data_IF_118745443476
#
_entry.id   IF_118745443476
#
_cell.length_a   1.000
_cell.length_b   1.000
_cell.length_c   1.000
_cell.angle_alpha   90.00
_cell.angle_beta   90.00
_cell.angle_gamma   90.00
#
_symmetry.space_group_name_H-M   'P 1'
#
loop_
_entity.id
_entity.type
_entity.pdbx_description
1 polymer ?
2 branched ?
3 branched ?
4 branched ?
5 non-polymer ?
6 water ?
#
# COMPACT_ATOMS: atom_id res chain seq x y z
N UNK A 2 -11.07 -11.83 11.00
CA UNK A 2 -12.42 -11.30 11.11
C UNK A 2 -12.36 -9.84 11.54
N UNK A 3 -13.32 -9.05 11.07
CA UNK A 3 -13.38 -7.65 11.42
C UNK A 3 -14.84 -7.21 11.44
N UNK A 4 -15.09 -6.08 12.07
CA UNK A 4 -16.35 -5.37 11.95
C UNK A 4 -16.16 -3.99 11.34
N UNK A 5 -15.15 -3.26 11.78
CA UNK A 5 -14.85 -1.95 11.24
C UNK A 5 -13.39 -1.88 10.87
N UNK A 6 -13.05 -0.87 10.09
CA UNK A 6 -11.67 -0.62 9.72
C UNK A 6 -11.16 0.64 10.37
N UNK A 7 -10.44 1.45 9.60
CA UNK A 7 -9.92 2.72 10.09
C UNK A 7 -9.88 3.70 8.92
N UNK A 8 -9.82 4.98 9.25
CA UNK A 8 -9.98 6.01 8.23
C UNK A 8 -8.83 6.01 7.23
N UNK A 9 -7.61 5.70 7.69
CA UNK A 9 -6.44 5.82 6.83
C UNK A 9 -5.52 4.61 6.99
N UNK A 10 -5.09 4.07 5.87
CA UNK A 10 -3.94 3.20 5.75
C UNK A 10 -3.07 3.81 4.67
N UNK A 11 -1.82 3.36 4.59
CA UNK A 11 -0.88 3.83 3.58
C UNK A 11 -0.45 2.66 2.69
N UNK A 12 -0.44 2.90 1.38
CA UNK A 12 0.03 1.90 0.41
C UNK A 12 1.44 2.26 -0.01
N UNK A 13 2.39 1.36 0.22
CA UNK A 13 3.76 1.56 -0.22
C UNK A 13 3.82 1.29 -1.72
N UNK A 14 4.00 2.35 -2.49
CA UNK A 14 3.95 2.28 -3.95
C UNK A 14 5.37 2.40 -4.49
N UNK A 15 5.91 1.29 -4.99
CA UNK A 15 7.25 1.27 -5.58
C UNK A 15 7.21 1.81 -7.00
N UNK A 16 8.05 2.80 -7.27
CA UNK A 16 8.03 3.56 -8.51
C UNK A 16 8.93 2.86 -9.53
N UNK A 17 8.39 2.62 -10.72
CA UNK A 17 9.21 2.15 -11.85
C UNK A 17 9.28 3.26 -12.91
N UNK A 18 10.21 3.16 -13.88
CA UNK A 18 10.51 4.32 -14.75
C UNK A 18 9.36 5.10 -15.37
N UNK A 19 8.35 4.46 -15.93
CA UNK A 19 7.36 5.22 -16.69
C UNK A 19 6.19 5.73 -15.85
N UNK A 20 6.32 5.68 -14.53
CA UNK A 20 5.23 5.98 -13.58
C UNK A 20 5.50 7.30 -12.89
N UNK A 21 4.54 8.21 -12.97
CA UNK A 21 4.59 9.49 -12.28
C UNK A 21 3.39 9.62 -11.37
N UNK A 22 3.35 10.72 -10.62
CA UNK A 22 2.25 10.91 -9.67
C UNK A 22 0.91 10.85 -10.36
N UNK A 23 0.83 11.37 -11.59
CA UNK A 23 -0.47 11.39 -12.24
C UNK A 23 -1.00 9.97 -12.44
N UNK A 24 -0.12 9.02 -12.72
CA UNK A 24 -0.55 7.64 -12.88
C UNK A 24 -0.98 7.04 -11.54
N UNK A 25 -0.15 7.24 -10.51
CA UNK A 25 -0.48 6.71 -9.20
C UNK A 25 -1.81 7.26 -8.74
N UNK A 26 -2.02 8.57 -8.90
CA UNK A 26 -3.30 9.17 -8.54
C UNK A 26 -4.45 8.53 -9.30
N UNK A 27 -4.29 8.27 -10.60
CA UNK A 27 -5.35 7.64 -11.38
C UNK A 27 -5.63 6.24 -10.86
N UNK A 28 -4.59 5.46 -10.57
CA UNK A 28 -4.79 4.09 -10.10
C UNK A 28 -5.42 4.06 -8.70
N UNK A 29 -5.11 5.04 -7.84
CA UNK A 29 -5.41 4.97 -6.42
C UNK A 29 -6.51 5.95 -6.02
N UNK A 30 -7.36 6.37 -6.98
CA UNK A 30 -8.48 7.23 -6.65
C UNK A 30 -9.32 6.60 -5.54
N UNK A 31 -9.77 7.43 -4.61
CA UNK A 31 -10.62 6.99 -3.52
C UNK A 31 -11.28 8.22 -2.92
N UNK A 32 -11.97 8.04 -1.80
CA UNK A 32 -12.52 9.18 -1.09
C UNK A 32 -11.44 10.11 -0.58
N UNK A 33 -10.21 9.62 -0.38
CA UNK A 33 -9.09 10.45 0.09
C UNK A 33 -8.30 11.05 -1.08
N UNK A 34 -8.03 10.24 -2.10
CA UNK A 34 -7.22 10.63 -3.25
C UNK A 34 -8.18 11.02 -4.36
N UNK A 35 -8.30 12.33 -4.60
CA UNK A 35 -9.24 12.92 -5.53
C UNK A 35 -8.52 13.29 -6.83
N UNK A 36 -9.25 13.95 -7.75
CA UNK A 36 -8.64 14.29 -9.04
C UNK A 36 -7.33 15.04 -8.85
N UNK A 37 -7.35 16.11 -8.04
CA UNK A 37 -6.15 16.91 -7.78
C UNK A 37 -5.63 16.53 -6.40
N UNK A 38 -4.77 15.52 -6.37
CA UNK A 38 -4.35 14.85 -5.16
C UNK A 38 -2.90 15.12 -4.77
N UNK A 39 -2.18 15.96 -5.53
CA UNK A 39 -0.75 16.14 -5.28
C UNK A 39 -0.49 16.47 -3.80
N UNK A 40 -1.17 17.48 -3.28
CA UNK A 40 -0.90 17.91 -1.91
C UNK A 40 -1.21 16.81 -0.91
N UNK A 41 -2.33 16.10 -1.10
CA UNK A 41 -2.71 15.07 -0.13
C UNK A 41 -1.71 13.92 -0.14
N UNK A 42 -1.38 13.40 -1.32
CA UNK A 42 -0.38 12.35 -1.40
C UNK A 42 0.95 12.84 -0.82
N UNK A 43 1.40 14.00 -1.26
CA UNK A 43 2.72 14.45 -0.84
C UNK A 43 2.77 14.82 0.65
N UNK A 44 1.63 15.08 1.29
CA UNK A 44 1.64 15.39 2.71
C UNK A 44 2.09 14.21 3.56
N UNK A 45 1.96 12.98 3.04
CA UNK A 45 2.46 11.79 3.70
C UNK A 45 3.86 11.41 3.23
N UNK A 46 4.49 12.25 2.43
CA UNK A 46 5.79 11.97 1.82
C UNK A 46 6.67 13.20 1.83
N UNK A 47 6.67 13.92 2.96
CA UNK A 47 7.52 15.11 3.06
C UNK A 47 9.00 14.77 3.07
N UNK A 48 9.36 13.49 3.31
CA UNK A 48 10.74 13.05 3.23
C UNK A 48 11.22 12.82 1.79
N UNK A 49 10.32 12.76 0.83
CA UNK A 49 10.64 12.30 -0.52
C UNK A 49 11.26 13.43 -1.33
N UNK A 50 12.32 13.08 -2.08
CA UNK A 50 13.01 13.98 -3.00
C UNK A 50 12.58 13.63 -4.42
N UNK A 51 12.41 14.64 -5.24
CA UNK A 51 12.13 14.49 -6.66
C UNK A 51 13.42 14.68 -7.45
N UNK A 52 13.40 14.24 -8.71
CA UNK A 52 14.40 14.65 -9.69
C UNK A 52 13.72 15.48 -10.77
N UNK A 53 14.49 15.81 -11.82
CA UNK A 53 13.93 16.66 -12.88
C UNK A 53 12.72 16.02 -13.55
N UNK A 54 12.59 14.69 -13.49
CA UNK A 54 11.45 13.98 -14.07
C UNK A 54 10.24 13.96 -13.15
N UNK A 55 10.41 14.25 -11.87
CA UNK A 55 9.39 14.02 -10.87
C UNK A 55 9.81 12.91 -9.92
N UNK A 56 9.02 11.84 -9.85
CA UNK A 56 9.32 10.76 -8.91
C UNK A 56 10.56 9.99 -9.37
N UNK A 57 11.40 9.64 -8.40
CA UNK A 57 12.65 8.94 -8.70
C UNK A 57 12.39 7.45 -8.83
N UNK A 58 12.84 6.87 -9.93
CA UNK A 58 12.61 5.46 -10.17
C UNK A 58 13.24 4.61 -9.08
N UNK A 59 12.51 3.57 -8.67
CA UNK A 59 12.99 2.55 -7.76
C UNK A 59 13.11 3.07 -6.32
N UNK A 60 12.32 4.08 -6.01
CA UNK A 60 12.02 4.51 -4.66
C UNK A 60 10.53 4.26 -4.42
N UNK A 61 10.08 4.57 -3.22
CA UNK A 61 8.70 4.34 -2.84
C UNK A 61 8.04 5.64 -2.39
N UNK A 62 6.73 5.68 -2.56
CA UNK A 62 5.92 6.74 -1.99
C UNK A 62 4.71 6.10 -1.33
N UNK A 63 4.29 6.65 -0.20
CA UNK A 63 3.17 6.12 0.57
C UNK A 63 1.89 6.84 0.18
N UNK A 64 0.89 6.09 -0.24
CA UNK A 64 -0.35 6.65 -0.77
C UNK A 64 -1.46 6.39 0.24
N UNK A 65 -2.12 7.40 0.78
CA UNK A 65 -3.19 7.14 1.75
C UNK A 65 -4.43 6.61 1.07
N UNK A 66 -5.13 5.71 1.76
CA UNK A 66 -6.39 5.15 1.27
C UNK A 66 -7.23 4.72 2.47
N UNK A 67 -8.55 4.63 2.31
CA UNK A 67 -9.40 4.18 3.41
C UNK A 67 -9.30 2.67 3.61
N UNK A 68 -9.38 2.24 4.86
CA UNK A 68 -9.20 0.83 5.21
C UNK A 68 -10.54 0.29 5.72
N UNK A 69 -11.20 -0.52 4.91
CA UNK A 69 -12.53 -1.02 5.19
C UNK A 69 -12.48 -2.47 5.68
N UNK A 70 -13.53 -2.87 6.38
CA UNK A 70 -13.77 -4.28 6.67
C UNK A 70 -14.54 -4.86 5.49
N UNK A 71 -13.96 -5.85 4.83
CA UNK A 71 -14.50 -6.44 3.61
C UNK A 71 -15.19 -7.75 4.00
N UNK A 72 -16.51 -7.79 3.86
CA UNK A 72 -17.26 -9.00 4.13
C UNK A 72 -17.16 -9.52 5.54
N UNK A 73 -16.80 -8.66 6.50
CA UNK A 73 -16.58 -9.12 7.85
C UNK A 73 -15.39 -10.03 8.02
N UNK A 74 -14.59 -10.22 6.97
CA UNK A 74 -13.53 -11.21 6.96
C UNK A 74 -12.13 -10.62 7.06
N UNK A 75 -11.84 -9.55 6.33
CA UNK A 75 -10.48 -9.03 6.28
C UNK A 75 -10.53 -7.53 5.98
N UNK A 76 -9.46 -6.85 6.35
CA UNK A 76 -9.32 -5.41 6.13
C UNK A 76 -8.65 -5.15 4.77
N UNK A 77 -9.25 -4.26 4.00
CA UNK A 77 -8.66 -3.88 2.73
C UNK A 77 -9.47 -2.78 2.10
N UNK A 78 -9.10 -2.45 0.87
CA UNK A 78 -9.84 -1.47 0.10
C UNK A 78 -9.88 -1.92 -1.35
N UNK A 79 -11.02 -1.69 -2.01
CA UNK A 79 -11.20 -2.04 -3.41
C UNK A 79 -11.09 -0.76 -4.24
N UNK A 80 -9.98 -0.63 -4.95
CA UNK A 80 -9.80 0.38 -5.96
C UNK A 80 -10.43 -0.09 -7.27
N UNK A 81 -10.56 0.83 -8.21
CA UNK A 81 -11.14 0.52 -9.52
C UNK A 81 -10.15 0.91 -10.61
N UNK A 82 -9.92 -0.02 -11.52
CA UNK A 82 -9.04 0.19 -12.67
C UNK A 82 -9.79 -0.20 -13.92
N UNK A 83 -9.66 0.61 -14.97
CA UNK A 83 -10.28 0.32 -16.26
C UNK A 83 -9.23 -0.14 -17.26
N UNK A 84 -9.42 -1.33 -17.81
CA UNK A 84 -8.39 -1.92 -18.65
C UNK A 84 -8.23 -1.20 -19.99
N UNK A 85 -7.03 -1.29 -20.53
CA UNK A 85 -6.72 -0.85 -21.88
C UNK A 85 -6.16 -2.03 -22.67
N UNK A 86 -6.05 -1.84 -23.98
CA UNK A 86 -5.58 -2.91 -24.85
C UNK A 86 -4.30 -3.52 -24.32
N UNK A 87 -4.27 -4.86 -24.27
CA UNK A 87 -3.11 -5.59 -23.83
C UNK A 87 -3.09 -5.95 -22.36
N UNK A 88 -3.99 -5.40 -21.55
CA UNK A 88 -3.94 -5.62 -20.12
C UNK A 88 -4.30 -7.06 -19.75
N UNK A 89 -3.62 -7.57 -18.74
CA UNK A 89 -3.99 -8.83 -18.07
C UNK A 89 -3.77 -8.63 -16.58
N UNK A 90 -4.11 -9.65 -15.77
CA UNK A 90 -4.00 -9.49 -14.33
C UNK A 90 -2.54 -9.37 -13.87
N UNK A 91 -1.60 -9.94 -14.62
CA UNK A 91 -0.19 -9.80 -14.25
C UNK A 91 0.26 -8.35 -14.38
N UNK A 92 -0.13 -7.67 -15.46
CA UNK A 92 0.20 -6.26 -15.62
C UNK A 92 -0.46 -5.43 -14.55
N UNK A 93 -1.73 -5.71 -14.26
CA UNK A 93 -2.46 -4.90 -13.29
C UNK A 93 -1.84 -5.07 -11.91
N UNK A 94 -1.62 -6.30 -11.49
CA UNK A 94 -1.17 -6.54 -10.13
C UNK A 94 0.27 -6.10 -9.94
N UNK A 95 1.14 -6.43 -10.88
CA UNK A 95 2.57 -6.27 -10.63
C UNK A 95 3.20 -5.08 -11.30
N UNK A 96 2.53 -4.48 -12.29
CA UNK A 96 3.01 -3.22 -12.83
C UNK A 96 2.20 -2.05 -12.28
N UNK A 97 0.92 -1.92 -12.68
CA UNK A 97 0.17 -0.71 -12.32
C UNK A 97 0.06 -0.55 -10.81
N UNK A 98 -0.27 -1.62 -10.09
CA UNK A 98 -0.45 -1.57 -8.64
C UNK A 98 0.80 -1.99 -7.85
N UNK A 99 1.92 -2.19 -8.52
CA UNK A 99 3.20 -2.33 -7.86
C UNK A 99 3.20 -3.40 -6.79
N UNK A 100 2.50 -4.51 -7.09
CA UNK A 100 2.36 -5.69 -6.23
C UNK A 100 1.61 -5.41 -4.94
N UNK A 101 0.84 -4.32 -4.89
CA UNK A 101 -0.06 -4.06 -3.76
C UNK A 101 -1.28 -4.95 -3.77
N UNK A 102 -1.61 -5.55 -4.91
CA UNK A 102 -2.63 -6.58 -5.05
C UNK A 102 -1.97 -7.80 -5.66
N UNK A 103 -2.74 -8.86 -5.81
CA UNK A 103 -2.23 -10.11 -6.37
C UNK A 103 -3.18 -10.59 -7.45
N UNK A 104 -2.65 -11.45 -8.32
CA UNK A 104 -3.49 -12.04 -9.36
C UNK A 104 -4.59 -12.86 -8.73
N UNK A 105 -4.32 -13.49 -7.58
CA UNK A 105 -5.35 -14.25 -6.89
C UNK A 105 -6.51 -13.36 -6.43
N UNK A 106 -6.18 -12.17 -5.91
CA UNK A 106 -7.24 -11.27 -5.47
C UNK A 106 -8.00 -10.69 -6.66
N UNK A 107 -7.31 -10.48 -7.78
CA UNK A 107 -7.99 -10.00 -8.97
C UNK A 107 -8.96 -11.05 -9.50
N UNK A 108 -8.56 -12.33 -9.47
CA UNK A 108 -9.46 -13.39 -9.91
C UNK A 108 -10.65 -13.52 -8.96
N UNK A 109 -10.39 -13.45 -7.65
CA UNK A 109 -11.42 -13.72 -6.66
C UNK A 109 -12.55 -12.70 -6.70
N UNK A 110 -12.24 -11.44 -6.96
CA UNK A 110 -13.22 -10.36 -6.83
C UNK A 110 -13.64 -9.76 -8.17
N UNK A 111 -13.43 -10.49 -9.27
CA UNK A 111 -13.92 -10.08 -10.58
C UNK A 111 -14.48 -11.26 -11.32
N UNK A 112 -15.54 -11.02 -12.08
CA UNK A 112 -16.28 -12.08 -12.76
C UNK A 112 -15.68 -12.46 -14.11
N UNK A 113 -14.65 -11.74 -14.56
CA UNK A 113 -14.10 -12.01 -15.88
C UNK A 113 -13.37 -13.34 -15.91
N UNK A 114 -13.30 -13.92 -17.11
CA UNK A 114 -12.39 -15.02 -17.35
C UNK A 114 -10.99 -14.51 -17.06
N UNK A 115 -10.31 -15.03 -16.03
CA UNK A 115 -9.00 -14.48 -15.67
C UNK A 115 -7.94 -14.64 -16.74
N UNK A 116 -8.16 -15.45 -17.77
CA UNK A 116 -7.15 -15.64 -18.79
C UNK A 116 -7.43 -14.83 -20.06
N UNK A 117 -8.58 -14.16 -20.13
CA UNK A 117 -8.93 -13.32 -21.28
C UNK A 117 -9.80 -12.17 -20.75
N UNK A 118 -9.13 -11.19 -20.17
CA UNK A 118 -9.90 -10.08 -19.60
C UNK A 118 -10.20 -9.06 -20.71
N UNK A 119 -11.39 -8.50 -20.73
CA UNK A 119 -11.76 -7.57 -21.80
C UNK A 119 -11.10 -6.20 -21.62
N UNK A 120 -11.22 -5.41 -22.67
CA UNK A 120 -10.70 -4.05 -22.72
C UNK A 120 -11.81 -3.07 -22.40
N UNK A 121 -11.44 -1.97 -21.75
CA UNK A 121 -12.40 -0.98 -21.27
C UNK A 121 -13.36 -1.60 -20.23
N UNK A 122 -12.83 -2.52 -19.44
CA UNK A 122 -13.57 -3.19 -18.38
C UNK A 122 -13.11 -2.69 -17.02
N UNK A 123 -14.06 -2.48 -16.10
CA UNK A 123 -13.75 -2.08 -14.75
C UNK A 123 -13.31 -3.27 -13.91
N UNK A 124 -12.18 -3.13 -13.24
CA UNK A 124 -11.56 -4.17 -12.45
C UNK A 124 -11.59 -3.75 -10.99
N UNK A 125 -12.08 -4.64 -10.13
CA UNK A 125 -11.97 -4.50 -8.68
C UNK A 125 -10.57 -4.90 -8.24
N UNK A 126 -9.82 -3.95 -7.67
CA UNK A 126 -8.42 -4.14 -7.30
C UNK A 126 -8.33 -4.06 -5.78
N UNK A 127 -8.15 -5.21 -5.12
CA UNK A 127 -8.19 -5.28 -3.67
C UNK A 127 -6.78 -5.18 -3.09
N UNK A 128 -6.60 -4.20 -2.20
CA UNK A 128 -5.35 -3.97 -1.50
C UNK A 128 -5.62 -4.14 -0.01
N UNK A 129 -4.91 -5.07 0.61
CA UNK A 129 -5.12 -5.32 2.06
C UNK A 129 -4.51 -4.19 2.87
N UNK A 130 -4.96 -4.08 4.12
CA UNK A 130 -4.46 -3.07 5.05
C UNK A 130 -4.56 -3.58 6.47
N UNK A 131 -3.99 -2.82 7.39
CA UNK A 131 -4.06 -3.11 8.80
C UNK A 131 -4.39 -1.83 9.55
N UNK A 132 -5.13 -1.98 10.64
CA UNK A 132 -5.41 -0.90 11.57
C UNK A 132 -4.69 -1.08 12.89
N UNK A 133 -3.71 -1.99 12.94
CA UNK A 133 -2.92 -2.21 14.13
C UNK A 133 -3.32 -3.48 14.85
N UNK A 134 -2.64 -3.69 15.97
CA UNK A 134 -2.87 -4.88 16.80
C UNK A 134 -2.41 -4.53 18.20
N UNK A 135 -3.38 -4.32 19.11
CA UNK A 135 -3.04 -3.91 20.47
C UNK A 135 -2.23 -4.95 21.22
N UNK A 136 -2.26 -6.21 20.77
CA UNK A 136 -1.46 -7.24 21.43
C UNK A 136 0.01 -7.13 21.09
N UNK A 137 0.36 -6.43 20.02
CA UNK A 137 1.75 -6.16 19.70
C UNK A 137 2.21 -4.84 20.31
N UNK A 138 1.47 -3.77 20.02
CA UNK A 138 1.77 -2.47 20.61
C UNK A 138 0.57 -1.55 20.46
N UNK A 139 0.34 -0.75 21.48
CA UNK A 139 -0.67 0.30 21.44
C UNK A 139 -0.17 1.57 20.80
N UNK A 140 1.10 1.64 20.41
CA UNK A 140 1.70 2.89 19.99
C UNK A 140 1.49 3.20 18.52
N UNK A 141 0.83 2.32 17.77
CA UNK A 141 0.78 2.47 16.32
C UNK A 141 -0.63 2.19 15.81
N UNK A 142 -1.24 3.19 15.17
CA UNK A 142 -2.57 3.03 14.61
C UNK A 142 -2.66 3.33 13.12
N UNK A 143 -1.51 3.52 12.47
CA UNK A 143 -1.43 3.81 11.04
C UNK A 143 -0.39 2.86 10.45
N UNK A 144 -0.78 2.10 9.43
CA UNK A 144 0.09 1.07 8.89
C UNK A 144 0.26 1.21 7.39
N UNK A 145 1.50 0.96 6.97
CA UNK A 145 1.87 0.87 5.55
C UNK A 145 1.70 -0.57 5.10
N UNK A 146 0.93 -0.77 4.03
CA UNK A 146 0.88 -2.02 3.31
C UNK A 146 2.10 -2.05 2.39
N UNK A 147 3.06 -2.92 2.70
CA UNK A 147 4.40 -2.85 2.13
C UNK A 147 4.71 -4.14 1.38
N UNK A 148 4.61 -4.16 0.04
CA UNK A 148 5.00 -5.37 -0.70
C UNK A 148 6.52 -5.47 -0.76
N UNK A 149 7.04 -6.58 -0.26
CA UNK A 149 8.48 -6.85 -0.26
C UNK A 149 8.96 -7.12 -1.68
N UNK A 150 10.21 -6.77 -1.93
CA UNK A 150 10.84 -6.95 -3.23
C UNK A 150 12.20 -7.62 -3.06
N UNK A 151 12.81 -7.94 -4.20
CA UNK A 151 14.01 -8.76 -4.22
C UNK A 151 15.12 -8.17 -3.35
N UNK A 152 15.23 -6.85 -3.24
CA UNK A 152 16.32 -6.21 -2.52
C UNK A 152 15.94 -5.73 -1.13
N UNK A 153 14.71 -5.98 -0.68
CA UNK A 153 14.33 -5.59 0.67
C UNK A 153 14.94 -6.51 1.71
N UNK A 154 15.25 -5.94 2.87
CA UNK A 154 15.59 -6.72 4.05
C UNK A 154 14.96 -6.05 5.27
N UNK A 155 14.79 -6.83 6.33
CA UNK A 155 14.28 -6.27 7.57
C UNK A 155 15.15 -5.12 8.06
N UNK A 156 16.48 -5.26 7.96
CA UNK A 156 17.37 -4.23 8.48
C UNK A 156 17.16 -2.90 7.76
N UNK A 157 17.07 -2.92 6.44
CA UNK A 157 16.90 -1.66 5.73
C UNK A 157 15.52 -1.08 5.98
N UNK A 158 14.49 -1.92 6.01
CA UNK A 158 13.14 -1.42 6.28
C UNK A 158 13.07 -0.78 7.66
N UNK A 159 13.63 -1.46 8.67
CA UNK A 159 13.57 -0.94 10.03
C UNK A 159 14.36 0.37 10.15
N UNK A 160 15.53 0.43 9.53
CA UNK A 160 16.32 1.66 9.61
C UNK A 160 15.58 2.82 8.96
N UNK A 161 15.00 2.60 7.78
CA UNK A 161 14.29 3.69 7.12
C UNK A 161 13.09 4.14 7.95
N UNK A 162 12.40 3.18 8.58
CA UNK A 162 11.22 3.51 9.37
C UNK A 162 11.56 4.16 10.71
N UNK A 163 12.79 4.01 11.18
CA UNK A 163 13.14 4.50 12.49
C UNK A 163 12.57 3.66 13.60
N UNK A 164 12.47 2.35 13.39
CA UNK A 164 11.89 1.43 14.36
C UNK A 164 12.80 0.22 14.53
N UNK A 165 12.65 -0.43 15.68
CA UNK A 165 13.42 -1.62 15.99
C UNK A 165 13.01 -2.77 15.07
N UNK A 166 14.01 -3.53 14.61
CA UNK A 166 13.73 -4.69 13.77
C UNK A 166 12.77 -5.65 14.46
N UNK A 167 12.96 -5.88 15.77
CA UNK A 167 12.13 -6.85 16.47
C UNK A 167 10.66 -6.44 16.51
N UNK A 168 10.40 -5.14 16.62
CA UNK A 168 9.01 -4.66 16.60
C UNK A 168 8.37 -4.92 15.24
N UNK A 169 9.08 -4.59 14.17
CA UNK A 169 8.56 -4.84 12.82
C UNK A 169 8.30 -6.32 12.62
N UNK A 170 9.23 -7.17 13.07
CA UNK A 170 9.03 -8.60 12.94
C UNK A 170 7.84 -9.05 13.77
N UNK A 171 7.65 -8.43 14.94
CA UNK A 171 6.55 -8.80 15.82
C UNK A 171 5.19 -8.51 15.18
N UNK A 172 5.10 -7.48 14.34
CA UNK A 172 3.88 -7.19 13.62
C UNK A 172 3.67 -8.13 12.43
N UNK A 173 4.67 -8.95 12.10
CA UNK A 173 4.65 -9.80 10.91
C UNK A 173 5.42 -11.09 11.25
N UNK A 174 4.90 -11.86 12.20
CA UNK A 174 5.73 -12.90 12.81
C UNK A 174 6.10 -14.02 11.83
N UNK A 175 5.25 -14.32 10.86
CA UNK A 175 5.52 -15.41 9.94
C UNK A 175 6.27 -14.99 8.69
N UNK A 176 6.59 -13.70 8.54
CA UNK A 176 7.17 -13.18 7.33
C UNK A 176 8.68 -13.30 7.35
N UNK A 177 9.25 -13.79 6.23
CA UNK A 177 10.68 -13.71 5.97
C UNK A 177 10.92 -12.46 5.14
N UNK A 178 11.48 -11.43 5.77
CA UNK A 178 11.60 -10.12 5.12
C UNK A 178 12.62 -10.10 3.98
N UNK A 179 13.38 -11.19 3.78
CA UNK A 179 14.34 -11.29 2.69
C UNK A 179 13.84 -12.18 1.57
N UNK A 180 12.60 -12.68 1.66
CA UNK A 180 12.13 -13.68 0.71
C UNK A 180 11.86 -13.07 -0.66
N UNK A 181 11.62 -11.76 -0.73
CA UNK A 181 11.52 -11.08 -2.01
C UNK A 181 10.13 -10.87 -2.55
N UNK A 182 9.09 -11.22 -1.80
CA UNK A 182 7.71 -11.02 -2.22
C UNK A 182 6.81 -11.12 -1.01
N UNK A 183 5.55 -10.76 -1.21
CA UNK A 183 4.55 -10.80 -0.16
C UNK A 183 4.45 -9.47 0.58
N UNK A 184 3.34 -9.31 1.29
CA UNK A 184 3.04 -8.04 1.96
C UNK A 184 3.31 -8.16 3.45
N UNK A 185 3.93 -7.12 4.01
CA UNK A 185 4.10 -6.94 5.44
C UNK A 185 3.52 -5.59 5.80
N UNK A 186 3.25 -5.42 7.09
CA UNK A 186 2.66 -4.19 7.59
C UNK A 186 3.68 -3.48 8.46
N UNK A 187 3.97 -2.22 8.12
CA UNK A 187 4.98 -1.41 8.79
C UNK A 187 4.26 -0.21 9.41
N UNK A 188 4.48 0.09 10.69
CA UNK A 188 3.89 1.31 11.24
C UNK A 188 4.29 2.51 10.39
N UNK A 189 3.33 3.39 10.14
CA UNK A 189 3.52 4.56 9.29
C UNK A 189 3.42 5.86 10.07
N UNK A 190 4.07 6.88 9.54
CA UNK A 190 4.06 8.22 10.13
C UNK A 190 3.01 9.10 9.47
N UNK A 191 2.47 10.01 10.27
CA UNK A 191 1.47 10.95 9.79
C UNK A 191 2.15 12.10 9.06
N UNK A 192 1.38 13.11 8.69
CA UNK A 192 1.89 14.20 7.87
C UNK A 192 2.91 15.05 8.60
N UNK A 193 3.01 14.93 9.91
CA UNK A 193 3.99 15.67 10.68
C UNK A 193 5.20 14.82 11.02
N UNK A 194 5.25 13.58 10.53
CA UNK A 194 6.37 12.71 10.83
C UNK A 194 6.26 11.97 12.13
N UNK A 195 5.08 11.89 12.73
CA UNK A 195 4.90 11.22 14.01
C UNK A 195 4.10 9.93 13.83
N UNK A 196 4.37 8.98 14.70
CA UNK A 196 3.60 7.73 14.70
C UNK A 196 2.24 7.99 15.34
N UNK A 197 1.19 7.82 14.55
CA UNK A 197 -0.17 8.01 15.03
C UNK A 197 -0.54 6.78 15.86
N UNK A 198 -0.92 6.93 17.12
CA UNK A 198 -1.06 5.78 18.01
C UNK A 198 -2.36 5.03 17.77
N UNK A 199 -2.44 3.85 18.36
CA UNK A 199 -3.62 3.01 18.17
C UNK A 199 -4.82 3.63 18.85
N UNK A 200 -4.62 4.19 20.04
CA UNK A 200 -5.67 4.88 20.77
C UNK A 200 -5.26 6.33 20.92
N UNK A 201 -6.21 7.24 20.71
CA UNK A 201 -5.88 8.66 20.73
C UNK A 201 -5.47 9.09 22.14
N UNK A 202 -4.39 9.86 22.23
CA UNK A 202 -3.93 10.44 23.49
C UNK A 202 -3.89 11.96 23.42
N UNK A 203 -4.62 12.54 22.47
CA UNK A 203 -4.77 13.98 22.35
C UNK A 203 -6.04 14.38 23.08
N UNK A 204 -6.01 15.53 23.74
CA UNK A 204 -7.19 15.99 24.45
C UNK A 204 -8.27 16.46 23.50
N UNK A 205 -9.51 16.26 23.92
CA UNK A 205 -10.66 16.81 23.22
C UNK A 205 -11.16 18.03 23.98
#
# INVERSE_FOLDING_TARGET
AKCVKGCDVALASYYIIPSIQLRNISNFMQSKIVLTNSFDVIMSYNRDVVFDKSGLISYTRINVPFPCECIGGEFLGHVFEYTTKEGDDYDLIANTYYASLTTVELLKKFNSYDPNHIPVKAKINVTVICSCGNSQISKDYGLFVTYPLRSDDTLAKIATKAGLDEGLIQNFNQDANFSIGSGIVFIPGRDQNGHFFPLYSRTGIAKHHHHHH
#
